data_IF_081024614179
#
_entry.id   IF_081024614179
#
_cell.length_a   1.000
_cell.length_b   1.000
_cell.length_c   1.000
_cell.angle_alpha   90.00
_cell.angle_beta   90.00
_cell.angle_gamma   90.00
#
_symmetry.space_group_name_H-M   'P 1'
#
loop_
_entity.id
_entity.type
_entity.pdbx_description
1 polymer ?
#
# COMPACT_ATOMS: atom_id res chain seq x y z
N UNK A 1 3.58 -8.52 1.10
CA UNK A 1 3.74 -9.93 1.98
C UNK A 1 3.43 -10.03 2.94
N UNK A 2 2.07 -9.82 3.04
CA UNK A 2 0.86 -10.40 4.15
C UNK A 2 -0.47 -11.40 3.23
N UNK A 3 -0.19 -10.75 1.95
CA UNK A 3 -1.21 -12.58 1.25
C UNK A 3 -0.59 -13.22 0.89
N UNK A 4 0.68 -13.25 0.57
CA UNK A 4 1.78 -14.39 0.31
C UNK A 4 1.43 -15.56 1.14
N UNK A 5 1.31 -16.82 0.47
CA UNK A 5 0.95 -17.90 1.32
C UNK A 5 2.10 -18.41 2.33
N UNK A 6 2.98 -17.85 1.79
CA UNK A 6 4.90 -18.99 2.48
C UNK A 6 5.09 -17.55 3.01
N UNK A 7 4.82 -16.10 3.41
CA UNK A 7 5.49 -15.30 3.75
C UNK A 7 5.95 -15.24 5.29
N UNK A 8 4.42 -16.01 5.97
CA UNK A 8 4.49 -16.23 7.54
C UNK A 8 5.66 -17.03 8.00
N UNK A 9 5.63 -18.36 7.46
CA UNK A 9 6.64 -19.10 7.78
C UNK A 9 7.89 -19.23 7.25
N UNK A 10 8.13 -18.26 6.09
CA UNK A 10 9.33 -17.98 5.58
C UNK A 10 9.74 -16.82 6.52
N UNK A 11 9.45 -15.95 7.06
CA UNK A 11 9.77 -14.91 7.94
C UNK A 11 9.94 -15.90 9.62
N UNK A 12 9.12 -16.62 10.12
CA UNK A 12 9.66 -17.15 11.20
C UNK A 12 10.43 -18.32 11.22
N UNK A 13 11.02 -18.89 9.86
CA UNK A 13 12.45 -19.19 9.92
C UNK A 13 13.45 -18.67 9.96
N UNK A 14 13.73 -17.51 9.60
CA UNK A 14 14.77 -16.29 9.18
C UNK A 14 14.85 -15.99 10.42
N UNK A 15 13.63 -15.15 11.13
CA UNK A 15 13.51 -14.19 12.04
C UNK A 15 12.49 -14.52 13.11
N UNK A 16 12.72 -15.22 13.85
CA UNK A 16 11.81 -15.86 14.59
C UNK A 16 11.58 -14.55 15.44
N UNK A 17 12.00 -13.44 16.14
CA UNK A 17 12.01 -13.28 17.23
C UNK A 17 11.34 -11.06 16.51
N UNK A 18 11.27 -11.29 15.00
CA UNK A 18 10.28 -10.75 14.69
C UNK A 18 9.40 -10.39 15.12
N UNK A 19 9.34 -8.63 15.13
CA UNK A 19 7.55 -8.35 15.32
C UNK A 19 6.86 -7.85 14.14
N UNK A 20 5.86 -8.03 13.94
CA UNK A 20 4.92 -8.16 12.74
C UNK A 20 4.12 -6.71 13.00
N UNK A 21 4.33 -5.78 12.05
CA UNK A 21 3.42 -5.14 12.38
C UNK A 21 2.94 -5.39 10.76
N UNK A 22 0.63 -5.00 10.86
CA UNK A 22 -0.06 -5.30 10.03
C UNK A 22 -0.36 -3.91 9.51
N UNK A 23 -0.90 -3.23 8.71
CA UNK A 23 -1.77 -2.21 8.63
C UNK A 23 -2.77 -2.57 7.84
N UNK A 24 -4.18 -2.19 8.24
CA UNK A 24 -5.34 -2.88 7.50
C UNK A 24 -6.17 -1.65 7.19
N UNK A 25 -6.58 -1.49 6.07
CA UNK A 25 -7.44 -0.59 5.48
C UNK A 25 -8.80 -1.16 4.85
N UNK A 26 -9.38 0.14 4.77
CA UNK A 26 -11.62 -0.58 3.89
C UNK A 26 -11.06 -1.44 2.79
N UNK A 27 -11.37 -2.58 2.74
CA UNK A 27 -11.00 -3.62 1.85
C UNK A 27 -11.47 -2.88 0.26
N UNK A 28 -12.40 -1.88 0.10
CA UNK A 28 -13.09 -1.21 -1.24
C UNK A 28 -11.75 -0.72 -1.34
N UNK A 29 -11.24 0.67 -0.31
CA UNK A 29 -10.23 1.58 -1.08
C UNK A 29 -9.41 1.04 -1.17
N UNK A 30 -8.66 0.01 -0.48
CA UNK A 30 -7.47 -0.89 -0.83
C UNK A 30 -7.64 -1.52 -2.68
N UNK A 31 -8.21 -1.82 -2.61
CA UNK A 31 -8.77 -2.54 -3.76
C UNK A 31 -8.26 -1.53 -5.54
N UNK A 32 -9.28 -0.19 -4.91
CA UNK A 32 -9.23 0.74 -5.63
C UNK A 32 -8.09 1.58 -5.43
N UNK A 33 -6.94 1.73 -4.78
CA UNK A 33 -5.54 2.16 -4.87
C UNK A 33 -4.44 0.97 -5.56
N UNK A 34 -4.71 -0.27 -5.01
CA UNK A 34 -4.09 -1.29 -5.93
C UNK A 34 -4.42 -1.26 -7.37
N UNK A 35 -5.42 -0.86 -7.63
CA UNK A 35 -5.85 -0.85 -9.16
C UNK A 35 -5.35 0.46 -9.84
N UNK A 36 -5.53 1.98 -9.16
CA UNK A 36 -4.80 3.07 -9.69
C UNK A 36 -3.57 3.22 -9.35
N UNK A 37 -2.96 2.15 -8.96
CA UNK A 37 -0.92 2.29 -8.65
C UNK A 37 -0.59 1.60 -9.69
N UNK A 38 -1.34 -0.09 -9.88
CA UNK A 38 -1.29 -0.45 -11.38
C UNK A 38 -0.87 0.17 -12.75
N UNK A 39 -2.54 1.03 -12.98
CA UNK A 39 -2.24 1.73 -14.31
C UNK A 39 -1.49 2.98 -14.06
N UNK A 40 -1.19 3.57 -12.95
CA UNK A 40 0.33 4.95 -12.88
C UNK A 40 1.02 3.87 -13.07
N UNK A 41 1.40 2.85 -12.97
CA UNK A 41 2.90 2.15 -13.48
C UNK A 41 2.70 1.45 -14.72
N UNK A 42 1.77 1.60 -15.53
CA UNK A 42 1.34 0.82 -16.30
C UNK A 42 1.81 -0.31 -17.06
N UNK A 43 1.05 -0.83 -15.53
CA UNK A 43 1.32 -2.18 -15.73
C UNK A 43 -0.16 -3.03 -15.91
N UNK A 44 -0.95 -2.28 -15.77
CA UNK A 44 -2.27 -2.43 -16.01
C UNK A 44 -2.89 -1.38 -17.00
N UNK A 45 -4.02 -1.51 -18.26
CA UNK A 45 -5.10 -1.35 -19.33
C UNK A 45 -6.11 -1.60 -19.00
N UNK A 46 -6.95 -2.65 -18.53
CA UNK A 46 -8.29 -3.12 -18.31
C UNK A 46 -8.91 -2.04 -17.82
N UNK A 47 -9.83 -1.82 -17.82
CA UNK A 47 -11.25 -1.48 -16.84
C UNK A 47 -10.86 -1.69 -15.82
N UNK A 48 -11.41 -1.45 -14.44
CA UNK A 48 -11.92 -1.51 -13.28
C UNK A 48 -12.33 -2.59 -12.83
N UNK A 49 -14.00 -2.41 -13.49
CA UNK A 49 -14.66 -3.68 -13.71
C UNK A 49 -13.97 -4.97 -14.15
N UNK A 50 -13.23 -5.25 -15.28
CA UNK A 50 -12.81 -6.08 -15.99
C UNK A 50 -11.60 -6.57 -15.01
N UNK A 51 -10.77 -5.82 -14.20
CA UNK A 51 -10.04 -6.69 -13.23
C UNK A 51 -10.50 -6.95 -11.90
N UNK A 52 -11.71 -6.49 -11.79
CA UNK A 52 -12.34 -7.17 -10.30
C UNK A 52 -13.07 -8.43 -10.90
N UNK A 53 -13.77 -8.74 -11.86
CA UNK A 53 -14.08 -9.32 -12.71
C UNK A 53 -12.89 -11.06 -12.59
N UNK A 54 -11.94 -10.44 -12.67
CA UNK A 54 -10.66 -11.57 -13.33
C UNK A 54 -10.14 -11.93 -11.58
N UNK A 55 -10.13 -11.03 -11.16
CA UNK A 55 -10.11 -11.07 -9.60
C UNK A 55 -10.92 -12.39 -8.73
N UNK A 56 -12.06 -11.98 -9.13
CA UNK A 56 -13.20 -12.81 -8.80
C UNK A 56 -12.90 -14.35 -9.19
N UNK A 57 -13.08 -14.41 -9.99
CA UNK A 57 -12.34 -15.90 -10.98
C UNK A 57 -11.63 -16.40 -10.08
N UNK A 58 -10.15 -15.83 -10.50
CA UNK A 58 -9.25 -16.38 -9.43
C UNK A 58 -9.06 -17.11 -8.14
N UNK A 59 -10.27 -16.32 -7.06
CA UNK A 59 -10.72 -16.80 -6.08
C UNK A 59 -11.83 -17.90 -5.69
N UNK A 60 -12.39 -17.71 -6.97
CA UNK A 60 -13.26 -18.94 -6.95
C UNK A 60 -12.83 -20.10 -7.51
N UNK A 61 -11.39 -19.83 -8.27
CA UNK A 61 -11.14 -21.38 -8.31
C UNK A 61 -9.92 -21.74 -7.28
N UNK A 62 -9.54 -20.85 -6.23
CA UNK A 62 -8.93 -20.48 -5.63
C UNK A 62 -7.05 -20.87 -5.93
N UNK A 63 -7.25 -19.81 -7.00
CA UNK A 63 -5.83 -19.39 -7.66
C UNK A 63 -4.97 -18.16 -6.97
N UNK A 64 -3.81 -18.32 -5.76
CA UNK A 64 -3.38 -17.23 -5.75
C UNK A 64 -2.49 -16.52 -6.77
N UNK A 65 -3.07 -15.28 -6.67
CA UNK A 65 -2.34 -13.71 -7.82
C UNK A 65 -1.62 -12.97 -7.03
N UNK A 66 -0.15 -12.49 -7.26
CA UNK A 66 0.12 -11.83 -6.14
C UNK A 66 -0.49 -10.24 -6.60
N UNK A 67 -1.12 -9.96 -7.90
CA UNK A 67 -2.17 -9.04 -8.18
C UNK A 67 -3.48 -8.98 -8.32
N UNK A 68 -3.98 -9.94 -7.81
CA UNK A 68 -4.97 -10.21 -7.21
C UNK A 68 -6.08 -8.70 -6.57
N UNK A 69 -6.69 -7.98 -6.90
CA UNK A 69 -6.57 -6.57 -6.15
C UNK A 69 -7.83 -6.97 -5.11
N UNK A 70 -8.63 -8.02 -4.87
CA UNK A 70 -9.44 -8.24 -4.08
C UNK A 70 -8.78 -9.62 -3.17
N UNK A 71 -7.52 -10.44 -3.32
CA UNK A 71 -7.42 -11.29 -2.12
C UNK A 71 -6.79 -10.22 -1.29
N UNK A 72 -6.28 -9.20 -1.26
CA UNK A 72 -5.46 -7.83 -0.32
C UNK A 72 -6.87 -7.46 0.56
N UNK A 73 -8.14 -7.80 0.31
CA UNK A 73 -9.09 -7.36 1.69
C UNK A 73 -9.60 -8.53 2.42
N UNK A 74 -8.78 -10.00 1.62
CA UNK A 74 -9.22 -11.14 3.02
C UNK A 74 -8.68 -10.95 4.35
N UNK A 75 -8.30 -10.11 4.85
CA UNK A 75 -7.38 -10.22 6.07
C UNK A 75 -7.36 -11.04 7.02
N UNK A 76 -8.33 -11.70 7.54
CA UNK A 76 -8.67 -12.79 8.41
C UNK A 76 -8.28 -13.72 7.88
N UNK A 77 -8.34 -14.13 6.55
CA UNK A 77 -7.40 -15.83 5.81
C UNK A 77 -5.71 -15.36 6.25
N UNK A 78 -5.53 -14.07 5.84
CA UNK A 78 -4.02 -13.59 6.18
C UNK A 78 -3.70 -14.05 7.17
N UNK A 79 -4.20 -12.41 7.69
CA UNK A 79 -3.65 -12.67 10.00
C UNK A 79 -3.53 -14.05 10.35
N UNK A 80 -4.69 -14.68 9.78
CA UNK A 80 -4.39 -16.60 10.66
C UNK A 80 -3.00 -16.93 10.71
N UNK A 81 -2.50 -17.22 9.44
CA UNK A 81 -1.51 -17.43 8.84
C UNK A 81 -0.26 -16.93 9.80
N UNK A 82 -0.21 -15.51 9.83
CA UNK A 82 0.94 -14.93 10.76
C UNK A 82 0.46 -15.64 12.49
N UNK A 83 -0.74 -15.05 12.93
CA UNK A 83 -1.18 -16.29 14.22
C UNK A 83 -0.90 -17.99 14.38
N UNK A 84 -0.82 -18.52 13.40
CA UNK A 84 -0.54 -19.71 13.57
C UNK A 84 0.89 -19.72 13.68
N UNK A 85 2.38 -19.16 13.53
CA UNK A 85 3.54 -19.17 13.56
C UNK A 85 3.88 -17.95 14.06
N UNK A 86 3.42 -16.83 14.79
CA UNK A 86 4.05 -16.00 15.70
C UNK A 86 2.92 -16.32 16.91
N UNK A 87 3.74 -15.57 17.93
CA UNK A 87 2.89 -15.13 19.04
C UNK A 87 2.03 -13.62 19.14
N UNK A 88 1.26 -13.89 19.68
CA UNK A 88 -0.07 -12.16 20.03
C UNK A 88 0.91 -11.28 20.38
N UNK A 89 2.54 -11.46 21.10
CA UNK A 89 2.98 -10.69 21.89
C UNK A 89 3.74 -9.77 20.25
N UNK A 90 3.66 -10.75 19.25
CA UNK A 90 4.77 -10.76 18.46
C UNK A 90 4.04 -9.34 17.30
N UNK A 91 2.48 -10.05 16.93
CA UNK A 91 1.99 -9.23 15.74
C UNK A 91 1.00 -7.68 16.78
N UNK A 92 1.26 -7.15 15.72
CA UNK A 92 0.49 -5.73 16.14
C UNK A 92 0.07 -4.97 14.79
N UNK A 93 -1.74 -5.17 15.18
CA UNK A 93 -2.70 -4.42 13.62
C UNK A 93 -2.87 -2.81 13.78
N UNK A 94 -2.69 -2.43 12.89
CA UNK A 94 -3.08 -0.88 12.96
C UNK A 94 -4.29 -0.67 11.90
N UNK A 95 -5.27 0.39 12.40
CA UNK A 95 -6.21 0.40 11.59
C UNK A 95 -5.72 1.37 10.49
N UNK A 96 -5.55 1.98 9.22
CA UNK A 96 -5.29 2.67 8.54
C UNK A 96 -5.74 4.11 8.39
N UNK A 97 -6.86 4.02 8.79
CA UNK A 97 -8.25 4.98 8.74
C UNK A 97 -7.95 5.99 10.37
N UNK A 98 -7.66 5.11 11.50
CA UNK A 98 -7.16 5.54 12.33
C UNK A 98 -5.85 6.19 12.80
N UNK A 99 -4.76 5.62 11.89
CA UNK A 99 -3.51 5.83 11.67
C UNK A 99 -3.34 7.03 11.30
N UNK A 100 -4.13 7.77 9.62
CA UNK A 100 -4.29 9.01 9.82
C UNK A 100 -5.39 10.05 10.36
N UNK A 101 -6.05 9.78 11.07
CA UNK A 101 -6.95 10.72 11.88
C UNK A 101 -5.93 11.07 13.15
N UNK A 102 -5.02 9.91 13.91
CA UNK A 102 -4.61 9.93 15.28
C UNK A 102 -2.41 9.49 14.81
N UNK A 103 -1.82 10.21 13.74
CA UNK A 103 -0.83 10.01 13.54
C UNK A 103 0.21 9.54 14.66
N UNK A 104 0.92 10.67 15.43
CA UNK A 104 1.03 10.72 16.34
C UNK A 104 1.37 9.66 17.44
N UNK A 105 -0.12 9.81 17.40
CA UNK A 105 -0.52 7.98 18.82
C UNK A 105 -0.62 6.72 18.20
N UNK A 106 -0.91 6.71 17.39
CA UNK A 106 -0.24 5.20 16.52
C UNK A 106 0.94 4.95 16.28
N UNK A 107 1.66 6.30 16.01
CA UNK A 107 3.45 6.10 15.83
C UNK A 107 4.11 5.86 17.25
N UNK A 108 3.18 6.40 18.38
CA UNK A 108 4.04 6.06 19.75
C UNK A 108 3.56 4.60 19.66
N UNK A 109 2.18 4.45 19.36
CA UNK A 109 2.03 2.77 19.79
C UNK A 109 3.05 1.71 19.14
N UNK A 110 2.90 1.97 18.03
CA UNK A 110 4.83 1.46 17.11
C UNK A 110 5.43 1.32 17.86
N UNK A 111 6.43 2.81 18.21
CA UNK A 111 7.42 2.65 19.00
C UNK A 111 7.33 1.99 20.13
N UNK A 112 6.61 2.04 21.08
CA UNK A 112 6.10 0.95 22.73
C UNK A 112 5.93 -0.31 22.30
N UNK A 113 5.26 -0.88 20.90
CA UNK A 113 5.49 -2.14 20.79
C UNK A 113 6.67 -2.59 20.47
N UNK A 114 7.78 -1.71 19.83
CA UNK A 114 8.85 -2.38 19.36
C UNK A 114 10.07 -2.43 20.37
N UNK A 115 9.69 -1.82 21.52
CA UNK A 115 10.65 -1.78 22.67
C UNK A 115 11.18 -0.06 22.62
N UNK A 116 10.78 0.95 21.37
CA UNK A 116 11.07 2.32 21.51
C UNK A 116 10.80 3.00 22.66
N UNK A 117 11.47 3.44 23.78
CA UNK A 117 10.78 4.72 24.48
C UNK A 117 11.01 6.36 24.01
N UNK A 118 10.96 6.12 22.75
CA UNK A 118 10.75 7.61 22.88
C UNK A 118 9.59 7.95 22.17
N UNK A 119 9.09 9.09 22.14
CA UNK A 119 7.74 10.07 21.86
C UNK A 119 8.19 10.84 20.86
N UNK A 120 7.44 10.44 19.94
CA UNK A 120 7.81 11.08 18.35
C UNK A 120 6.05 12.05 18.19
N UNK A 121 6.63 13.41 17.76
CA UNK A 121 5.18 14.30 17.26
C UNK A 121 5.36 14.79 16.13
N UNK A 122 4.43 13.93 15.36
CA UNK A 122 4.18 14.50 13.99
C UNK A 122 3.25 15.82 13.41
N UNK A 123 3.79 16.37 12.41
CA UNK A 123 2.90 17.76 11.80
C UNK A 123 1.46 16.63 10.87
N UNK A 124 0.49 17.28 11.12
CA UNK A 124 -0.37 16.60 10.38
C UNK A 124 -0.79 16.83 8.91
N UNK A 125 0.63 16.56 8.18
CA UNK A 125 0.40 16.79 6.73
C UNK A 125 0.24 15.87 6.24
N UNK A 126 -0.97 15.19 5.47
CA UNK A 126 -1.44 14.14 4.79
C UNK A 126 -0.55 14.35 3.49
N UNK A 127 0.32 14.09 3.39
CA UNK A 127 1.30 13.51 2.54
C UNK A 127 1.74 12.32 1.77
N UNK A 128 0.85 11.78 0.58
CA UNK A 128 0.59 11.10 -0.09
C UNK A 128 -0.68 10.28 -0.72
N UNK A 129 -1.36 11.50 -1.16
CA UNK A 129 -2.66 11.22 -1.86
C UNK A 129 -2.22 10.33 -3.16
N UNK A 130 -2.91 9.69 -3.50
CA UNK A 130 -2.71 9.52 -5.15
C UNK A 130 -3.00 10.66 -5.95
N UNK A 131 -2.58 11.26 -6.90
CA UNK A 131 -3.04 12.27 -7.76
C UNK A 131 -3.17 11.69 -9.21
N UNK A 132 -4.99 11.81 -9.06
CA UNK A 132 -5.22 11.20 -10.38
C UNK A 132 -4.92 12.19 -11.61
N UNK A 133 -4.64 12.04 -12.89
CA UNK A 133 -4.45 13.35 -13.79
C UNK A 133 -6.04 13.95 -14.12
N UNK A 134 -6.54 15.20 -13.81
CA UNK A 134 -7.53 15.45 -13.79
C UNK A 134 -7.97 15.80 -15.53
N UNK A 135 -7.15 16.09 -16.47
CA UNK A 135 -7.31 16.56 -17.83
C UNK A 135 -6.70 14.89 -19.07
N UNK A 136 -6.78 14.91 -20.04
CA UNK A 136 -6.81 14.44 -20.84
C UNK A 136 -5.10 14.92 -21.35
N UNK A 137 -5.04 15.64 -21.49
CA UNK A 137 -3.61 16.60 -21.36
C UNK A 137 -2.43 16.43 -20.42
N UNK A 138 -3.34 15.97 -19.40
CA UNK A 138 -1.78 15.74 -18.28
C UNK A 138 -1.81 14.36 -18.14
N UNK A 139 -3.03 13.59 -18.54
CA UNK A 139 -2.49 11.73 -19.12
C UNK A 139 -1.83 11.80 -20.08
N UNK A 140 -1.72 12.41 -21.12
CA UNK A 140 -0.96 11.85 -22.35
C UNK A 140 0.57 12.43 -22.12
N UNK A 141 0.91 13.61 -20.96
CA UNK A 141 1.84 14.43 -20.78
C UNK A 141 2.77 13.32 -19.91
N UNK A 142 2.00 12.63 -18.57
CA UNK A 142 2.28 11.64 -18.05
C UNK A 142 2.69 10.04 -18.61
N UNK A 143 1.67 10.38 -19.55
CA UNK A 143 1.96 8.64 -20.54
C UNK A 143 3.35 9.09 -21.43
N UNK A 144 3.92 9.80 -22.00
CA UNK A 144 5.08 10.36 -22.77
C UNK A 144 6.08 9.95 -22.11
N UNK A 145 6.98 8.92 -22.45
CA UNK A 145 8.24 8.39 -22.10
C UNK A 145 9.15 9.41 -22.65
N UNK A 146 9.34 9.87 -23.42
CA UNK A 146 9.97 11.40 -23.85
C UNK A 146 9.73 12.55 -23.06
N UNK A 147 8.56 12.81 -22.45
CA UNK A 147 8.51 14.09 -21.64
C UNK A 147 8.66 13.30 -19.74
N UNK A 148 8.86 12.34 -19.80
CA UNK A 148 9.36 12.32 -18.55
C UNK A 148 11.13 11.85 -18.39
N UNK A 149 11.37 11.88 -19.54
CA UNK A 149 12.98 11.52 -19.35
C UNK A 149 13.25 12.90 -19.92
N UNK A 150 12.74 14.31 -20.69
CA UNK A 150 12.75 15.53 -20.40
C UNK A 150 12.98 16.30 -19.11
N UNK A 151 11.65 16.00 -18.50
CA UNK A 151 11.41 16.37 -17.53
C UNK A 151 12.39 15.75 -16.16
N UNK A 152 12.92 14.91 -16.23
CA UNK A 152 14.11 13.94 -15.13
C UNK A 152 15.44 14.74 -15.51
N UNK A 153 15.42 15.91 -16.90
CA UNK A 153 16.98 16.29 -16.74
C UNK A 153 17.03 17.84 -16.41
N UNK A 154 15.43 18.15 -16.35
CA UNK A 154 15.41 19.78 -16.51
C UNK A 154 14.73 20.04 -15.21
N UNK A 155 14.38 19.29 -14.29
CA UNK A 155 13.79 19.76 -13.74
C UNK A 155 14.64 18.85 -12.15
N UNK A 156 15.48 19.69 -11.12
CA UNK A 156 15.68 19.03 -10.00
C UNK A 156 14.83 18.31 -8.42
N UNK A 157 15.36 18.05 -8.50
CA UNK A 157 14.60 16.61 -7.39
C UNK A 157 13.16 17.42 -6.24
N UNK A 158 14.05 18.20 -5.90
CA UNK A 158 13.10 19.23 -4.73
C UNK A 158 11.93 19.97 -5.82
N UNK A 159 12.18 20.69 -7.09
CA UNK A 159 11.37 21.27 -7.74
C UNK A 159 10.20 20.40 -8.30
N UNK A 160 10.43 19.16 -8.81
CA UNK A 160 9.61 18.28 -8.89
C UNK A 160 8.12 18.22 -8.01
N UNK A 161 8.85 18.63 -6.33
CA UNK A 161 7.31 18.20 -5.38
C UNK A 161 6.65 19.43 -5.91
N UNK A 162 7.22 20.42 -5.80
CA UNK A 162 6.18 21.74 -5.91
C UNK A 162 5.56 22.23 -7.46
N UNK A 163 6.27 21.58 -8.72
CA UNK A 163 5.83 21.28 -9.45
C UNK A 163 4.21 20.68 -9.49
N UNK A 164 4.25 19.36 -9.17
CA UNK A 164 3.43 18.59 -9.16
C UNK A 164 2.27 18.96 -8.09
N UNK A 165 2.46 20.20 -6.97
CA UNK A 165 1.28 20.79 -5.83
C UNK A 165 0.76 21.70 -7.31
N UNK A 166 0.95 22.44 -8.17
CA UNK A 166 0.29 23.62 -9.00
C UNK A 166 -0.76 22.89 -9.73
N UNK A 167 -0.51 21.94 -10.32
CA UNK A 167 -1.31 21.45 -11.65
C UNK A 167 -1.80 19.93 -11.41
N UNK A 168 -2.27 19.21 -10.47
CA UNK A 168 -2.99 18.73 -9.81
C UNK A 168 -3.85 18.63 -8.90
#
# INVERSE_FOLDING_TARGET
YLFCPHSASYIKKHFPNSKIIISLRNPIEISQSQYFSAVFMKKEEREFGDVIQTSKKLIDNEEFRIDNILEAGFYSKHIRRFREVFEENQIKIIIFEEYIKNTSQTVNSILKFLGINEEMRFSESAKGAYRVPKNKISKILLNSKKFRNASRMLIPSVSRQKIGEKYF
#
